data_IF_755353296868
#
_entry.id   IF_755353296868
#
_cell.length_a   1.000
_cell.length_b   1.000
_cell.length_c   1.000
_cell.angle_alpha   90.00
_cell.angle_beta   90.00
_cell.angle_gamma   90.00
#
_symmetry.space_group_name_H-M   'P 1'
#
loop_
_entity.id
_entity.type
_entity.pdbx_description
1 polymer ?
#
# COMPACT_ATOMS: atom_id res chain seq x y z
N UNK A 1 19.69 -14.15 0.58
CA UNK A 1 18.81 -13.84 -0.62
C UNK A 1 20.23 -13.27 -1.36
N UNK A 2 19.92 -13.61 -3.12
CA UNK A 2 21.34 -12.89 -3.51
C UNK A 2 21.48 -11.65 -3.65
N UNK A 3 22.44 -10.79 -2.92
CA UNK A 3 22.96 -9.38 -2.89
C UNK A 3 22.04 -8.52 -4.44
N UNK A 4 22.25 -9.29 -5.42
CA UNK A 4 21.77 -8.56 -6.40
C UNK A 4 20.12 -8.49 -6.78
N UNK A 5 18.95 -9.17 -5.99
CA UNK A 5 18.15 -9.47 -5.76
C UNK A 5 17.98 -8.29 -5.00
N UNK A 6 18.35 -7.96 -3.96
CA UNK A 6 17.83 -6.79 -3.08
C UNK A 6 18.24 -5.36 -3.95
N UNK A 7 19.32 -5.58 -4.45
CA UNK A 7 19.90 -4.21 -5.22
C UNK A 7 19.04 -3.85 -6.21
N UNK A 8 17.99 -4.85 -6.90
CA UNK A 8 17.32 -4.67 -7.65
C UNK A 8 16.24 -4.04 -7.36
N UNK A 9 15.45 -4.75 -6.11
CA UNK A 9 14.56 -4.05 -5.64
C UNK A 9 14.55 -2.92 -5.11
N UNK A 10 15.31 -2.53 -4.55
CA UNK A 10 15.67 -1.13 -4.05
C UNK A 10 15.71 -0.18 -5.84
N UNK A 11 16.63 -0.55 -6.66
CA UNK A 11 15.80 0.45 -7.88
C UNK A 11 14.70 0.26 -8.21
N UNK A 12 13.63 -0.24 -8.43
CA UNK A 12 12.28 -0.64 -8.62
C UNK A 12 11.85 -0.08 -7.71
N UNK A 13 12.06 0.17 -6.49
CA UNK A 13 11.33 1.10 -5.30
C UNK A 13 11.71 2.48 -6.37
N UNK A 14 12.93 2.62 -6.05
CA UNK A 14 13.10 4.31 -6.64
C UNK A 14 12.69 4.42 -8.04
N UNK A 15 12.55 3.78 -9.13
CA UNK A 15 12.10 3.82 -10.42
C UNK A 15 9.91 4.25 -9.84
N UNK A 16 9.69 3.29 -8.95
CA UNK A 16 8.37 3.89 -8.74
C UNK A 16 7.92 5.09 -7.91
N UNK A 17 9.06 5.18 -7.43
CA UNK A 17 8.38 6.78 -6.36
C UNK A 17 9.28 8.18 -7.83
N UNK A 18 10.31 7.96 -8.29
CA UNK A 18 10.86 9.46 -8.87
C UNK A 18 10.36 8.85 -10.11
N UNK A 19 9.56 8.03 -10.90
CA UNK A 19 9.66 7.93 -11.96
C UNK A 19 8.49 8.00 -12.52
N UNK A 20 7.16 6.66 -11.66
CA UNK A 20 6.28 6.37 -11.19
C UNK A 20 5.22 7.19 -10.93
N UNK A 21 5.61 7.77 -9.89
CA UNK A 21 4.56 8.34 -9.04
C UNK A 21 5.01 9.97 -8.73
N UNK A 22 6.11 10.00 -9.84
CA UNK A 22 7.17 11.69 -9.76
C UNK A 22 6.69 12.36 -8.07
N UNK A 23 7.15 11.38 -7.35
CA UNK A 23 6.80 11.91 -5.48
C UNK A 23 7.59 13.56 -5.38
N UNK A 24 7.03 14.77 -5.23
CA UNK A 24 7.64 15.68 -4.80
C UNK A 24 7.82 15.68 -2.67
N UNK A 25 8.65 16.52 -2.71
CA UNK A 25 9.37 17.19 -1.44
C UNK A 25 7.85 17.57 -0.70
N UNK A 26 7.45 17.14 0.60
CA UNK A 26 5.97 17.41 0.84
C UNK A 26 5.35 16.45 0.67
N UNK A 27 4.74 15.95 -0.17
CA UNK A 27 3.92 15.36 -0.94
C UNK A 27 3.31 14.21 0.20
N UNK A 28 1.91 14.34 0.28
CA UNK A 28 1.67 12.36 1.09
C UNK A 28 1.44 11.38 0.22
N UNK A 29 1.86 10.74 0.91
CA UNK A 29 2.11 9.08 0.17
C UNK A 29 0.99 7.71 0.35
N UNK A 30 -0.46 7.69 -0.08
CA UNK A 30 -0.80 6.35 0.34
C UNK A 30 -0.65 5.20 -0.42
N UNK A 31 -0.30 3.99 0.23
CA UNK A 31 0.09 2.94 -0.55
C UNK A 31 -1.14 1.95 0.13
N UNK A 32 -1.56 1.97 -1.08
CA UNK A 32 -2.45 0.30 -1.20
C UNK A 32 -2.94 -0.32 -1.89
N UNK A 33 -3.83 -1.31 -1.66
CA UNK A 33 -4.06 -2.49 -3.13
C UNK A 33 -5.33 -2.13 -2.83
N UNK A 34 -5.87 -2.24 -4.23
CA UNK A 34 -6.85 -2.26 -5.10
C UNK A 34 -7.52 -3.04 -5.24
N UNK A 35 -6.66 -4.51 -5.41
CA UNK A 35 -7.02 -5.76 -5.83
C UNK A 35 -6.62 -6.48 -4.65
N UNK A 36 -6.85 -8.18 -5.11
CA UNK A 36 -6.19 -9.60 -3.85
C UNK A 36 -4.97 -9.54 -4.10
N UNK A 37 -3.86 -8.76 -4.25
CA UNK A 37 -2.70 -8.63 -3.71
C UNK A 37 -2.43 -8.46 -2.36
N UNK A 38 -1.93 -9.53 -1.71
CA UNK A 38 -1.73 -9.17 -0.11
C UNK A 38 -0.89 -8.46 -0.10
N UNK A 39 -0.82 -7.45 0.70
CA UNK A 39 0.13 -6.15 1.56
C UNK A 39 1.03 -7.04 2.28
N UNK A 40 -0.06 -7.51 3.25
CA UNK A 40 0.81 -8.44 4.55
C UNK A 40 1.83 -9.36 4.06
N UNK A 41 2.11 -9.92 3.01
CA UNK A 41 2.80 -10.71 2.49
C UNK A 41 4.31 -9.93 2.03
N UNK A 42 3.53 -8.81 1.45
CA UNK A 42 4.87 -7.93 0.73
C UNK A 42 5.07 -6.90 2.17
N UNK A 43 4.89 -7.12 3.16
CA UNK A 43 5.24 -6.23 4.49
C UNK A 43 6.73 -5.79 4.41
N UNK A 44 8.21 -6.43 4.10
CA UNK A 44 9.11 -5.69 3.55
C UNK A 44 9.29 -5.18 2.51
N UNK A 45 8.92 -5.21 1.64
CA UNK A 45 8.49 -4.39 0.61
C UNK A 45 8.19 -2.89 0.60
N UNK A 46 6.91 -3.05 1.08
CA UNK A 46 6.04 -1.83 1.62
C UNK A 46 7.18 -0.86 2.63
N UNK A 47 7.70 -1.60 3.68
CA UNK A 47 8.59 -0.88 4.96
C UNK A 47 9.57 -0.31 3.68
N UNK A 48 10.05 -0.88 2.44
CA UNK A 48 11.45 -0.24 1.79
C UNK A 48 10.82 0.84 0.78
N UNK A 49 9.66 0.64 0.45
CA UNK A 49 8.88 1.97 -0.01
C UNK A 49 8.86 2.81 0.95
N UNK A 50 8.63 3.07 2.09
CA UNK A 50 7.85 3.80 3.17
C UNK A 50 9.24 4.44 3.34
N UNK A 51 10.37 3.55 3.51
CA UNK A 51 11.31 4.55 4.03
C UNK A 51 12.36 5.14 2.94
N UNK A 52 12.39 4.36 1.53
CA UNK A 52 12.82 5.80 0.78
C UNK A 52 12.31 6.23 0.22
N UNK A 53 10.66 6.70 0.41
CA UNK A 53 9.47 7.59 0.15
C UNK A 53 10.06 8.93 1.20
N UNK A 54 10.56 8.69 2.28
CA UNK A 54 10.68 9.66 3.29
C UNK A 54 12.42 10.28 3.42
N UNK A 55 12.41 9.46 2.78
CA UNK A 55 14.00 10.04 2.18
C UNK A 55 14.09 11.11 1.60
N UNK A 56 13.00 10.44 0.18
CA UNK A 56 12.83 11.28 -0.57
C UNK A 56 12.05 12.47 -0.50
N UNK A 57 11.40 13.01 0.67
CA UNK A 57 10.91 13.88 1.68
C UNK A 57 9.29 13.98 1.39
N UNK A 58 9.03 12.83 1.48
CA UNK A 58 7.29 12.40 1.91
C UNK A 58 7.22 13.02 3.14
N UNK A 59 5.60 13.84 3.33
CA UNK A 59 5.25 14.40 4.47
C UNK A 59 4.62 13.41 5.47
N UNK A 60 4.13 12.56 4.96
CA UNK A 60 3.41 11.38 5.41
C UNK A 60 2.77 10.48 4.79
N UNK A 61 3.22 9.59 4.97
CA UNK A 61 2.98 7.62 4.46
C UNK A 61 1.98 6.99 5.34
N UNK A 62 0.85 6.95 4.35
CA UNK A 62 -0.49 6.01 5.15
C UNK A 62 -0.20 4.28 4.12
N UNK A 63 -0.47 3.22 4.78
CA UNK A 63 -0.57 2.33 4.06
C UNK A 63 -1.90 1.41 4.76
N UNK A 64 -2.70 0.86 3.84
CA UNK A 64 -4.34 0.05 4.08
C UNK A 64 -3.68 -1.33 3.91
N UNK A 65 -3.47 -2.21 4.70
CA UNK A 65 -3.30 -3.16 4.76
C UNK A 65 -4.73 -4.63 4.19
N UNK A 66 -4.39 -5.28 4.09
CA UNK A 66 -5.37 -5.97 3.39
C UNK A 66 -4.71 -7.79 3.80
N UNK A 67 -5.43 -8.54 3.98
CA UNK A 67 -5.29 -10.11 3.91
C UNK A 67 -6.92 -10.76 3.97
N UNK A 68 -6.18 -11.53 2.36
CA UNK A 68 -7.07 -12.26 1.92
C UNK A 68 -7.60 -13.36 2.70
N UNK A 69 -7.29 -13.56 3.29
CA UNK A 69 -7.62 -14.78 4.71
C UNK A 69 -8.93 -14.50 5.51
N UNK A 70 -8.64 -12.71 5.58
CA UNK A 70 -9.59 -12.14 6.40
C UNK A 70 -10.34 -12.25 5.38
N UNK A 71 -10.43 -11.89 4.53
CA UNK A 71 -11.63 -12.05 3.28
C UNK A 71 -12.11 -13.08 3.41
N UNK A 72 -11.58 -14.29 2.78
CA UNK A 72 -12.38 -15.71 3.18
C UNK A 72 -13.00 -15.79 4.24
N UNK A 73 -12.60 -15.54 5.18
CA UNK A 73 -13.25 -15.73 6.61
C UNK A 73 -14.30 -15.38 6.50
N UNK A 74 -14.70 -13.90 6.10
CA UNK A 74 -15.84 -12.84 5.82
C UNK A 74 -16.86 -13.68 4.77
N UNK A 75 -16.07 -14.00 3.82
CA UNK A 75 -17.26 -15.01 3.03
C UNK A 75 -17.69 -16.27 2.97
N UNK A 76 -17.41 -16.52 4.02
CA UNK A 76 -17.55 -18.37 4.65
C UNK A 76 -18.69 -18.33 6.17
N UNK A 77 -18.19 -16.95 6.81
CA UNK A 77 -18.95 -17.13 8.04
C UNK A 77 -19.47 -15.81 8.36
N UNK A 78 -19.67 -14.60 7.59
CA UNK A 78 -20.74 -13.33 7.34
C UNK A 78 -22.02 -13.53 7.27
N UNK A 79 -23.00 -12.85 7.36
CA UNK A 79 -24.44 -12.55 7.08
C UNK A 79 -24.16 -11.98 6.05
N UNK A 80 -25.47 -12.59 5.19
CA UNK A 80 -25.36 -12.18 3.37
C UNK A 80 -25.49 -11.04 3.42
N UNK A 81 -26.27 -10.12 4.23
CA UNK A 81 -27.20 -9.28 4.71
C UNK A 81 -25.75 -8.35 4.90
N UNK A 82 -24.73 -8.41 5.27
CA UNK A 82 -23.56 -7.68 5.93
C UNK A 82 -22.63 -7.45 4.72
N UNK A 83 -22.92 -7.90 3.54
CA UNK A 83 -22.06 -7.57 2.26
C UNK A 83 -22.42 -6.35 1.58
N UNK A 84 -23.65 -5.56 2.35
CA UNK A 84 -23.53 -4.46 1.72
C UNK A 84 -22.79 -2.98 2.50
N UNK A 85 -22.54 -3.37 3.71
CA UNK A 85 -21.58 -2.83 4.47
C UNK A 85 -20.17 -3.24 3.90
N UNK A 86 -19.81 -1.59 3.52
CA UNK A 86 -18.43 -1.20 3.47
C UNK A 86 -18.11 -0.43 4.22
N UNK A 87 -16.51 -0.56 4.49
CA UNK A 87 -15.91 0.67 5.25
C UNK A 87 -15.88 2.04 4.67
N UNK A 88 -16.36 3.00 4.88
CA UNK A 88 -16.67 4.00 3.79
C UNK A 88 -15.15 5.21 4.16
N UNK A 89 -14.22 5.04 5.15
CA UNK A 89 -13.08 5.76 5.59
C UNK A 89 -12.30 5.04 4.69
N UNK A 90 -11.98 3.80 4.12
CA UNK A 90 -11.28 3.50 3.30
C UNK A 90 -10.95 4.67 2.15
N UNK A 91 -12.80 4.93 1.05
CA UNK A 91 -12.79 5.84 0.18
C UNK A 91 -12.53 6.79 0.44
N UNK A 92 -12.47 7.81 1.74
CA UNK A 92 -12.60 8.85 1.99
C UNK A 92 -10.80 9.00 2.40
N UNK A 93 -9.96 8.00 2.65
CA UNK A 93 -8.86 8.32 3.01
C UNK A 93 -8.19 8.58 1.32
N UNK A 94 -8.50 7.50 0.38
CA UNK A 94 -7.98 7.60 -1.03
C UNK A 94 -8.28 9.26 -1.41
N UNK A 95 -9.71 9.64 -1.34
CA UNK A 95 -9.88 11.14 -2.10
C UNK A 95 -8.76 12.22 -0.79
N UNK A 96 -9.00 11.82 0.34
CA UNK A 96 -8.08 12.85 0.87
C UNK A 96 -6.34 13.18 0.77
N UNK A 97 -6.25 11.67 -0.07
CA UNK A 97 -4.68 11.61 -0.47
C UNK A 97 -4.41 12.38 -2.17
N UNK A 98 -5.70 12.47 -2.88
CA UNK A 98 -5.13 12.89 -4.20
C UNK A 98 -6.08 14.32 -4.10
N UNK A 99 -6.41 15.11 -3.25
CA UNK A 99 -6.46 16.52 -3.34
C UNK A 99 -5.38 16.90 -2.21
#
# INVERSE_FOLDING_TARGET
>A
MSSEFEQNLEKYVEVILKVGLNLQKGQRLLILSLRETPLLELAPFVELITKKAYKMGAKFVEVIWNDPQLDLIRFQHAPRDSFEEFPTWKSNAALEFAE
#
